data_IF_898397959795
#
_entry.id   IF_898397959795
#
_cell.length_a   1.000
_cell.length_b   1.000
_cell.length_c   1.000
_cell.angle_alpha   90.00
_cell.angle_beta   90.00
_cell.angle_gamma   90.00
#
_symmetry.space_group_name_H-M   'P 1'
#
loop_
_entity.id
_entity.type
_entity.pdbx_description
1 polymer ?
#
# COMPACT_ATOMS: atom_id res chain seq x y z
N UNK A 1 7.19 2.43 15.59
CA UNK A 1 7.32 0.51 15.28
C UNK A 1 7.49 0.07 16.29
N UNK A 2 8.46 0.38 17.62
CA UNK A 2 8.23 -0.25 18.85
C UNK A 2 6.92 -1.19 19.76
N UNK A 3 6.05 -0.37 19.43
CA UNK A 3 5.01 -0.21 19.83
C UNK A 3 3.74 -1.32 19.08
N UNK A 4 4.38 -1.61 17.85
CA UNK A 4 4.01 -2.77 16.72
C UNK A 4 2.70 -2.02 16.24
N UNK A 5 2.49 -0.66 16.16
CA UNK A 5 1.13 0.02 15.47
C UNK A 5 1.29 -0.09 13.74
N UNK A 6 2.26 -0.17 13.03
CA UNK A 6 2.89 -0.38 12.26
C UNK A 6 2.00 -2.06 11.36
N UNK A 7 2.77 -3.16 12.82
CA UNK A 7 2.28 -4.46 12.32
C UNK A 7 0.61 -4.54 12.52
N UNK A 8 -0.22 -3.26 13.23
CA UNK A 8 -1.45 -3.73 13.44
C UNK A 8 -1.98 -3.51 11.83
N UNK A 9 -1.59 -2.19 11.35
CA UNK A 9 -2.30 -1.45 10.24
C UNK A 9 -2.21 -2.56 9.11
N UNK A 10 -0.99 -3.11 9.35
CA UNK A 10 -0.41 -4.24 8.04
C UNK A 10 -1.84 -5.23 8.58
N UNK A 11 -2.11 -5.44 9.24
CA UNK A 11 -2.67 -6.75 9.69
C UNK A 11 -4.36 -6.64 8.84
N UNK A 12 -4.49 -4.85 9.62
CA UNK A 12 -5.47 -4.56 8.71
C UNK A 12 -5.73 -4.68 7.02
N UNK A 13 -4.79 -4.06 6.51
CA UNK A 13 -4.19 -4.09 5.10
C UNK A 13 -4.35 -5.60 4.29
N UNK A 14 -4.04 -6.61 5.29
CA UNK A 14 -3.91 -8.10 5.04
C UNK A 14 -5.37 -7.88 4.87
N UNK A 15 -6.19 -8.38 6.07
CA UNK A 15 -7.50 -8.76 6.14
C UNK A 15 -8.30 -7.84 4.84
N UNK A 16 -8.08 -6.56 4.91
CA UNK A 16 -8.81 -6.30 3.07
C UNK A 16 -8.20 -6.92 1.94
N UNK A 17 -6.94 -7.20 1.56
CA UNK A 17 -6.32 -8.06 0.33
C UNK A 17 -7.06 -9.66 0.62
N UNK A 18 -7.55 -9.94 1.71
CA UNK A 18 -8.55 -11.13 1.67
C UNK A 18 -9.76 -11.29 1.72
N UNK A 19 -10.03 -10.41 2.10
CA UNK A 19 -12.01 -10.19 1.83
C UNK A 19 -11.96 -10.26 0.40
N UNK A 20 -11.26 -9.68 -0.65
CA UNK A 20 -11.86 -9.38 -1.67
C UNK A 20 -10.57 -9.71 -2.54
N UNK A 21 -10.05 -10.94 -2.83
CA UNK A 21 -8.78 -11.29 -3.53
C UNK A 21 -8.62 -10.69 -5.00
N UNK A 22 -9.82 -11.51 -5.62
CA UNK A 22 -9.97 -11.13 -6.99
C UNK A 22 -9.96 -9.95 -7.65
N UNK A 23 -9.90 -8.27 -6.74
CA UNK A 23 -9.63 -7.25 -6.84
C UNK A 23 -7.93 -6.81 -6.43
N UNK A 24 -7.19 -8.00 -6.34
CA UNK A 24 -5.70 -7.51 -5.61
C UNK A 24 -5.35 -6.66 -6.46
N UNK A 25 -5.38 -6.67 -7.57
CA UNK A 25 -4.47 -5.44 -8.25
C UNK A 25 -5.18 -3.80 -8.25
N UNK A 26 -6.19 -3.73 -7.69
CA UNK A 26 -6.88 -2.54 -6.97
C UNK A 26 -6.48 -2.13 -5.88
N UNK A 27 -6.64 -3.23 -5.15
CA UNK A 27 -6.92 -3.14 -3.24
C UNK A 27 -5.25 -3.14 -2.71
N UNK A 28 -4.00 -3.95 -3.73
CA UNK A 28 -2.95 -3.86 -3.34
C UNK A 28 -2.23 -2.31 -3.38
N UNK A 29 -2.22 -1.56 -4.15
CA UNK A 29 -2.13 -0.61 -4.34
C UNK A 29 -2.63 0.84 -3.83
N UNK A 30 -4.00 0.31 -3.46
CA UNK A 30 -4.94 1.62 -2.33
C UNK A 30 -4.71 1.16 -0.81
N UNK A 31 -4.32 -0.12 -0.17
CA UNK A 31 -3.79 0.49 0.41
C UNK A 31 -2.74 -0.08 0.81
N UNK A 32 -1.36 -0.07 -0.18
CA UNK A 32 -0.04 0.41 0.02
C UNK A 32 -0.06 2.28 -0.14
N UNK A 33 -0.71 2.71 -0.90
CA UNK A 33 -1.62 4.03 -1.06
C UNK A 33 -1.50 4.96 0.42
N UNK A 34 -2.70 4.27 0.94
CA UNK A 34 -2.95 4.89 2.35
C UNK A 34 -2.21 4.62 3.59
N UNK A 35 -1.56 3.09 3.56
CA UNK A 35 -0.68 3.22 4.36
C UNK A 35 0.32 4.12 4.52
N UNK A 36 0.83 4.37 3.67
CA UNK A 36 2.22 5.13 2.92
C UNK A 36 1.72 6.68 3.27
N UNK A 37 0.69 7.01 2.84
CA UNK A 37 0.06 8.51 3.52
C UNK A 37 0.26 8.70 5.26
N UNK A 38 0.08 7.47 5.85
CA UNK A 38 0.03 7.57 7.54
C UNK A 38 0.53 7.19 8.01
N UNK A 39 2.15 6.48 7.34
CA UNK A 39 2.96 6.54 7.92
C UNK A 39 4.40 7.43 7.58
N UNK A 40 3.91 8.56 6.59
CA UNK A 40 5.07 9.90 5.40
C UNK A 40 6.02 9.05 4.65
N UNK A 41 6.32 7.87 4.37
CA UNK A 41 7.33 6.84 3.82
C UNK A 41 6.93 5.61 3.19
N UNK A 42 7.42 5.67 1.88
CA UNK A 42 7.04 4.67 1.23
C UNK A 42 7.68 3.04 1.35
N UNK A 43 8.42 3.18 2.64
CA UNK A 43 8.96 1.52 3.05
C UNK A 43 8.02 1.02 3.76
N UNK A 44 6.88 0.81 3.98
CA UNK A 44 5.39 0.23 4.52
C UNK A 44 5.24 -0.44 3.51
N UNK A 45 5.22 -0.40 1.77
CA UNK A 45 5.25 -1.23 0.96
C UNK A 45 5.82 -2.52 0.99
N UNK A 46 6.97 -2.17 1.63
CA UNK A 46 7.97 -3.54 1.92
C UNK A 46 7.28 -4.47 2.73
N UNK A 47 7.04 -4.11 3.39
CA UNK A 47 5.97 -5.11 4.77
C UNK A 47 4.67 -5.42 3.79
N UNK A 48 3.80 -5.22 2.64
CA UNK A 48 2.97 -5.57 2.16
C UNK A 48 3.56 -6.63 1.38
N UNK A 49 4.75 -6.72 0.88
CA UNK A 49 4.85 -7.49 -0.21
C UNK A 49 4.73 -9.25 -0.10
N UNK A 50 4.79 -9.55 1.13
CA UNK A 50 4.44 -11.11 1.49
C UNK A 50 3.27 -11.68 1.54
N UNK A 51 2.47 -10.32 1.85
CA UNK A 51 1.01 -10.61 1.82
C UNK A 51 0.26 -10.71 0.62
N UNK A 52 0.71 -9.32 -0.26
CA UNK A 52 0.83 -9.37 -1.89
C UNK A 52 0.88 -10.46 -2.84
N UNK A 53 2.28 -11.13 -2.38
CA UNK A 53 2.47 -12.32 -3.52
C UNK A 53 1.65 -13.39 -3.07
N UNK A 54 1.18 -14.11 -1.32
CA UNK A 54 0.26 -14.50 -1.15
C UNK A 54 -1.06 -15.21 -1.72
N UNK A 55 -1.48 -13.31 -1.20
CA UNK A 55 -2.86 -13.29 -1.89
C UNK A 55 -3.42 -13.40 -3.57
N UNK A 56 -1.89 -12.90 -4.09
CA UNK A 56 -2.19 -12.74 -5.85
C UNK A 56 -1.88 -14.34 -5.97
N UNK A 57 -1.07 -15.72 -5.43
CA UNK A 57 -0.90 -17.00 -6.07
C UNK A 57 -2.31 -17.37 -5.66
N UNK A 58 -2.78 -17.24 -4.44
CA UNK A 58 -4.12 -17.34 -4.10
C UNK A 58 -5.31 -17.97 -4.64
N UNK A 59 -4.83 -16.24 -5.82
CA UNK A 59 -6.05 -16.47 -6.96
C UNK A 59 -5.38 -16.55 -8.35
N UNK A 60 -4.52 -17.01 -8.28
CA UNK A 60 -3.78 -17.80 -9.51
C UNK A 60 -3.27 -16.35 -10.27
N UNK A 61 -2.81 -15.28 -9.56
CA UNK A 61 -2.93 -14.05 -10.38
C UNK A 61 -0.96 -13.84 -10.31
N UNK A 62 -0.83 -13.32 -11.38
CA UNK A 62 1.14 -13.17 -11.44
C UNK A 62 1.49 -12.03 -10.75
N UNK A 63 1.90 -12.44 -9.60
CA UNK A 63 2.32 -11.89 -8.08
C UNK A 63 3.22 -10.18 -8.48
N UNK A 64 4.08 -10.19 -10.06
CA UNK A 64 4.28 -8.74 -10.19
C UNK A 64 3.74 -7.71 -10.64
N UNK A 65 2.21 -8.22 -11.12
CA UNK A 65 0.98 -7.30 -11.16
C UNK A 65 1.03 -6.20 -10.22
N UNK A 66 0.08 -7.09 -8.99
CA UNK A 66 -0.14 -5.68 -8.23
C UNK A 66 0.90 -5.57 -7.28
N UNK A 67 2.17 -6.10 -7.22
CA UNK A 67 3.64 -5.72 -6.63
C UNK A 67 4.24 -4.14 -7.27
N UNK A 68 4.01 -3.98 -8.46
CA UNK A 68 4.71 -3.32 -8.99
C UNK A 68 3.97 -1.95 -8.90
N UNK A 69 2.58 -2.34 -9.11
CA UNK A 69 1.98 -1.06 -9.13
C UNK A 69 1.59 -0.80 -7.25
N UNK A 70 1.55 -1.77 -6.18
CA UNK A 70 1.04 -1.84 -5.28
C UNK A 70 2.82 -0.72 -4.55
N UNK A 71 4.15 -1.01 -5.38
CA UNK A 71 5.08 -0.12 -5.29
C UNK A 71 4.78 0.82 -5.51
N UNK A 72 4.81 1.31 -6.35
CA UNK A 72 4.97 2.22 -7.60
C UNK A 72 3.76 3.47 -6.30
N UNK A 73 2.44 3.38 -6.48
CA UNK A 73 1.38 3.58 -5.43
C UNK A 73 2.01 4.23 -4.34
N UNK A 74 2.73 3.24 -3.41
CA UNK A 74 3.51 3.88 -2.40
C UNK A 74 4.50 5.06 -2.74
N UNK A 75 5.14 4.62 -3.39
CA UNK A 75 6.12 5.82 -3.47
C UNK A 75 5.47 7.19 -4.19
N UNK A 76 4.81 7.20 -5.11
CA UNK A 76 3.75 8.41 -5.26
C UNK A 76 2.96 9.14 -3.93
N UNK A 77 2.64 8.27 -3.50
CA UNK A 77 1.26 8.26 -2.18
C UNK A 77 2.34 9.65 -1.00
N UNK A 78 3.78 9.34 -1.28
CA UNK A 78 4.34 10.31 0.05
C UNK A 78 4.52 12.04 -0.12
N UNK A 79 3.79 11.73 -1.70
CA UNK A 79 3.49 13.34 -1.95
C UNK A 79 2.12 13.99 -1.21
N UNK A 80 1.27 12.79 -1.12
CA UNK A 80 -0.08 13.03 -0.46
C UNK A 80 -0.24 12.90 0.98
N UNK A 81 1.27 12.87 1.44
CA UNK A 81 1.03 12.44 3.08
C UNK A 81 1.53 13.71 3.84
N UNK A 82 0.42 14.12 4.72
CA UNK A 82 0.60 15.23 5.16
C UNK A 82 1.83 14.97 6.41
N UNK A 83 2.32 14.33 6.95
CA UNK A 83 3.38 13.86 7.40
C UNK A 83 5.00 13.90 6.85
N UNK A 84 4.95 13.48 5.40
CA UNK A 84 5.85 13.38 4.42
C UNK A 84 6.80 15.33 5.02
N UNK A 85 8.13 15.30 5.20
CA UNK A 85 8.82 16.26 5.22
C UNK A 85 9.08 16.99 3.39
N UNK A 86 8.59 16.45 2.50
CA UNK A 86 8.71 17.02 1.59
C UNK A 86 7.49 17.78 1.28
N UNK A 87 6.13 17.47 2.02
CA UNK A 87 4.74 18.27 1.39
C UNK A 87 5.24 19.23 2.39
N UNK A 88 6.01 19.30 3.57
CA UNK A 88 6.10 20.32 4.87
C UNK A 88 6.81 21.02 3.98
N UNK A 89 7.66 20.65 3.27
CA UNK A 89 8.90 21.69 2.47
C UNK A 89 8.28 22.38 1.51
N UNK A 90 7.65 21.71 0.63
CA UNK A 90 6.81 22.22 -0.66
C UNK A 90 5.91 23.25 -0.37
N UNK A 91 4.76 22.29 0.63
CA UNK A 91 3.82 23.80 1.82
C UNK A 91 4.53 24.94 1.89
N UNK A 92 5.71 25.37 2.49
CA UNK A 92 6.21 26.47 2.63
C UNK A 92 6.64 27.20 1.59
N UNK A 93 6.85 26.49 0.81
CA UNK A 93 7.45 27.43 -0.83
C UNK A 93 6.09 28.11 -1.80
N UNK A 94 4.85 27.40 -1.19
CA UNK A 94 3.72 27.77 -2.24
C UNK A 94 2.53 28.38 -1.26
N UNK A 95 2.70 28.30 0.01
CA UNK A 95 1.79 29.22 0.74
C UNK A 95 1.78 30.51 0.74
N UNK A 96 3.07 30.92 0.18
CA UNK A 96 3.40 32.65 -0.26
C UNK A 96 2.78 33.03 -1.18
N UNK A 97 2.40 31.96 -2.01
CA UNK A 97 1.65 31.98 -3.32
C UNK A 97 0.23 31.97 -3.56
N UNK A 98 -0.07 31.68 -1.98
CA UNK A 98 -1.72 31.71 -1.26
C UNK A 98 -2.31 30.47 -1.71
N UNK A 99 -1.61 29.08 -1.71
CA UNK A 99 -1.97 28.13 -1.72
C UNK A 99 -1.97 27.53 -0.24
N UNK A 100 -3.12 27.07 0.73
CA UNK A 100 -3.40 26.57 1.83
C UNK A 100 -2.92 24.90 1.81
N UNK A 101 -2.54 24.64 2.62
CA UNK A 101 -2.01 23.01 3.11
C UNK A 101 -3.27 22.26 2.76
N UNK A 102 -4.23 22.47 3.35
CA UNK A 102 -5.52 21.41 3.17
C UNK A 102 -5.41 21.01 1.78
N UNK A 103 -5.29 21.45 0.90
CA UNK A 103 -6.01 22.48 -0.09
C UNK A 103 -5.06 21.65 -1.38
N UNK A 104 -3.39 21.70 -0.80
CA UNK A 104 -2.38 21.24 -1.97
C UNK A 104 -2.54 19.59 -1.00
N UNK A 105 -2.86 19.07 0.16
CA UNK A 105 -2.90 17.78 0.55
C UNK A 105 -3.86 17.14 -0.49
N UNK A 106 -5.12 17.90 -0.49
CA UNK A 106 -6.44 17.10 -1.03
C UNK A 106 -6.15 17.63 -2.80
N UNK A 107 -5.89 18.09 -3.28
CA UNK A 107 -5.18 17.83 -4.65
C UNK A 107 -4.20 16.83 -4.98
N UNK A 108 -3.15 16.58 -4.17
CA UNK A 108 -2.15 15.96 -4.67
C UNK A 108 -2.86 14.24 -4.00
N UNK A 109 -3.65 14.37 -3.49
CA UNK A 109 -4.53 12.83 -2.86
C UNK A 109 -5.13 12.37 -4.33
N UNK A 110 -6.08 13.56 -4.11
CA UNK A 110 -7.45 12.79 -5.67
C UNK A 110 -6.65 13.07 -7.08
N UNK A 111 -5.22 13.86 -7.94
CA UNK A 111 -4.16 13.17 -8.72
C UNK A 111 -3.52 12.38 -8.82
N UNK A 112 -2.98 11.85 -7.51
CA UNK A 112 -2.07 10.80 -7.61
C UNK A 112 -2.72 9.64 -7.41
N UNK A 113 -3.98 9.44 -6.60
CA UNK A 113 -4.78 8.31 -6.15
C UNK A 113 -5.21 7.98 -7.66
N UNK A 114 -6.22 9.13 -8.59
CA UNK A 114 -6.53 8.79 -9.70
C UNK A 114 -5.65 8.12 -10.88
N UNK A 115 -4.38 8.44 -11.17
CA UNK A 115 -3.54 7.79 -11.69
C UNK A 115 -2.81 6.27 -11.43
N UNK A 116 -2.81 6.16 -10.06
CA UNK A 116 -2.70 4.91 -9.39
C UNK A 116 -3.59 4.09 -9.95
N UNK A 117 -4.80 4.63 -9.63
CA UNK A 117 -6.00 3.36 -10.00
C UNK A 117 -6.29 3.35 -11.85
N UNK A 118 -5.86 4.38 -12.10
CA UNK A 118 -5.54 3.91 -14.19
C UNK A 118 -4.75 3.39 -14.11
N UNK A 119 -3.34 3.37 -13.65
CA UNK A 119 -2.49 2.47 -13.74
C UNK A 119 -2.64 0.93 -13.52
N UNK A 120 -3.42 1.29 -12.69
CA UNK A 120 -3.81 -0.85 -11.85
C UNK A 120 -4.93 -1.11 -13.23
N UNK A 121 -5.62 -0.63 -13.70
CA UNK A 121 -6.86 -0.42 -14.49
C UNK A 121 -6.15 -1.13 -15.81
N UNK A 122 -5.09 0.11 -16.57
CA UNK A 122 -4.24 -0.27 -18.31
C UNK A 122 -3.55 -1.77 -17.76
N UNK A 123 -2.76 -2.08 -16.16
CA UNK A 123 -1.99 -3.24 -16.14
C UNK A 123 -3.27 -4.36 -16.04
N UNK A 124 -4.32 -3.87 -15.27
CA UNK A 124 -5.16 -4.95 -15.38
C UNK A 124 -5.65 -5.78 -16.61
N UNK A 125 -6.19 -4.40 -17.69
CA UNK A 125 -6.99 -4.59 -18.93
C UNK A 125 -5.63 -5.67 -19.96
N UNK A 126 -4.16 -4.78 -19.94
CA UNK A 126 -3.11 -5.22 -20.97
C UNK A 126 -2.18 -6.76 -20.50
N UNK A 127 -2.03 -7.04 -19.65
CA UNK A 127 -0.87 -7.44 -18.90
C UNK A 127 -1.94 -9.20 -18.87
N UNK A 128 -0.71 -9.87 -19.30
CA UNK A 128 -1.02 -11.26 -19.16
C UNK A 128 -0.99 -11.55 -17.22
N UNK A 129 -1.98 -11.77 -16.65
CA UNK A 129 -2.48 -12.14 -15.30
C UNK A 129 -2.11 -13.45 -14.67
N UNK A 130 -2.36 -14.47 -15.74
CA UNK A 130 -2.42 -15.66 -15.37
C UNK A 130 -1.22 -16.20 -14.61
N UNK A 131 -0.78 -17.09 -13.47
CA UNK A 131 0.04 -17.26 -13.51
C UNK A 131 0.34 -19.19 -13.65
N UNK A 132 -0.92 -19.18 -13.90
CA UNK A 132 -0.81 -21.00 -14.56
C UNK A 132 0.14 -20.75 -15.53
N UNK A 133 0.33 -20.03 -16.38
CA UNK A 133 0.70 -19.77 -17.95
C UNK A 133 2.23 -19.35 -17.77
N UNK A 134 2.46 -19.09 -16.66
CA UNK A 134 4.16 -18.53 -16.55
C UNK A 134 4.95 -19.58 -16.46
N UNK A 135 5.88 -20.05 -17.85
CA UNK A 135 6.75 -20.88 -17.65
C UNK A 135 7.91 -20.72 -16.76
N UNK A 136 7.94 -19.73 -16.23
CA UNK A 136 9.03 -19.84 -15.05
C UNK A 136 8.54 -20.17 -14.01
N UNK A 137 7.39 -19.60 -13.72
CA UNK A 137 6.38 -20.27 -12.31
C UNK A 137 6.65 -21.62 -12.48
N UNK A 138 6.20 -22.13 -13.40
CA UNK A 138 5.54 -23.58 -13.94
C UNK A 138 7.05 -24.35 -13.84
N UNK A 139 8.18 -24.06 -14.22
CA UNK A 139 9.56 -24.28 -13.91
C UNK A 139 9.96 -24.49 -12.53
N UNK A 140 9.73 -23.60 -11.99
CA UNK A 140 10.29 -22.98 -10.33
C UNK A 140 9.81 -24.17 -9.66
N UNK A 141 7.98 -24.25 -9.82
CA UNK A 141 7.18 -25.37 -8.87
C UNK A 141 7.68 -26.66 -9.22
N UNK A 142 8.02 -26.95 -10.28
CA UNK A 142 8.41 -28.46 -11.16
C UNK A 142 10.08 -29.25 -9.79
N UNK A 143 10.70 -27.68 -10.28
CA UNK A 143 11.77 -27.26 -9.19
C UNK A 143 11.75 -28.05 -7.81
N UNK A 144 10.62 -27.32 -7.29
CA UNK A 144 10.37 -27.77 -5.80
C UNK A 144 10.79 -25.95 -5.04
N UNK A 145 10.80 -25.43 -5.64
CA UNK A 145 11.55 -23.81 -5.15
C UNK A 145 10.24 -23.09 -4.91
N UNK A 146 9.41 -23.17 -5.34
CA UNK A 146 8.33 -22.36 -5.13
C UNK A 146 7.29 -23.29 -4.49
N UNK A 147 6.34 -22.83 -3.09
CA UNK A 147 5.95 -23.66 -2.49
C UNK A 147 4.36 -23.42 -2.52
N UNK A 148 3.30 -24.12 -2.58
CA UNK A 148 2.27 -23.89 -2.57
C UNK A 148 1.68 -22.90 -1.63
N UNK A 149 0.88 -21.45 -1.82
CA UNK A 149 0.09 -20.34 -0.40
C UNK A 149 -0.13 -21.66 0.28
N UNK A 150 0.82 -20.71 1.66
CA UNK A 150 0.64 -21.88 3.29
C UNK A 150 -0.91 -21.09 4.04
N UNK A 151 -1.27 -20.02 3.48
CA UNK A 151 -2.50 -19.10 4.58
C UNK A 151 -1.77 -18.72 5.37
N UNK A 152 -2.29 -17.46 5.61
CA UNK A 152 -1.90 -16.57 7.11
C UNK A 152 -0.97 -16.96 8.31
N UNK A 153 0.05 -16.34 8.24
CA UNK A 153 0.62 -16.31 9.54
C UNK A 153 0.54 -15.39 10.32
N UNK A 154 -0.97 -15.69 11.05
CA UNK A 154 -0.85 -14.98 12.09
C UNK A 154 0.32 -14.31 13.01
N UNK A 155 1.13 -12.70 12.87
CA UNK A 155 1.26 -12.37 13.96
C UNK A 155 0.25 -11.88 15.40
N UNK A 156 1.31 -12.62 16.55
CA UNK A 156 0.50 -11.84 17.48
C UNK A 156 0.93 -10.76 17.36
N UNK A 157 -0.14 -9.75 18.22
CA UNK A 157 0.13 -7.77 18.27
C UNK A 157 0.56 -7.95 19.03
N UNK A 158 1.48 -6.78 19.46
CA UNK A 158 1.77 -6.84 20.61
C UNK A 158 0.60 -5.65 21.66
N UNK A 159 0.67 -5.97 22.67
CA UNK A 159 -0.14 -5.11 23.91
C UNK A 159 0.22 -3.36 23.59
N UNK A 160 -0.85 -2.68 23.56
CA UNK A 160 -0.83 -1.60 22.99
C UNK A 160 -0.77 -0.73 21.79
N UNK A 161 -0.90 -1.85 20.38
CA UNK A 161 -0.75 -1.44 19.31
C UNK A 161 -1.81 -1.04 18.80
N UNK A 162 -2.89 -0.96 18.78
CA UNK A 162 -4.22 -0.45 19.00
C UNK A 162 -4.25 0.81 19.02
N UNK A 163 -3.45 1.18 20.54
CA UNK A 163 -3.47 2.20 21.44
C UNK A 163 -2.55 3.67 20.58
N UNK A 164 -1.04 2.86 19.88
CA UNK A 164 -0.26 3.61 19.37
C UNK A 164 -0.84 3.94 17.71
N UNK A 165 -1.79 3.19 17.26
CA UNK A 165 -2.36 3.82 15.90
C UNK A 165 -3.61 4.73 16.27
N UNK A 166 -4.73 4.96 17.43
CA UNK A 166 -5.12 5.66 17.77
C UNK A 166 -5.03 7.03 18.18
N UNK A 167 -3.37 6.78 18.54
CA UNK A 167 -2.67 8.38 19.47
C UNK A 167 -2.08 9.10 17.86
N UNK A 168 -1.61 7.96 16.64
CA UNK A 168 -0.93 8.57 16.07
C UNK A 168 -1.69 9.19 14.66
N UNK A 169 -3.20 8.51 14.61
CA UNK A 169 -4.15 9.08 13.47
C UNK A 169 -4.75 10.67 14.48
N UNK A 170 -4.84 10.69 15.92
CA UNK A 170 -5.05 12.20 16.47
C UNK A 170 -4.35 12.94 15.99
N UNK A 171 -2.83 12.78 16.30
CA UNK A 171 -1.79 13.59 16.05
C UNK A 171 -1.81 13.77 14.06
N UNK A 172 -2.39 13.01 13.44
CA UNK A 172 -2.09 13.39 11.93
C UNK A 172 -3.22 14.37 11.69
N UNK A 173 -4.71 13.90 12.18
CA UNK A 173 -5.95 14.65 12.39
C UNK A 173 -5.43 16.34 12.79
N UNK A 174 -5.16 16.69 14.17
CA UNK A 174 -4.93 17.65 14.62
C UNK A 174 -3.58 18.47 13.64
N UNK A 175 -2.58 17.68 12.80
CA UNK A 175 -1.71 18.62 11.30
C UNK A 175 -2.75 18.97 10.37
N UNK A 176 -3.90 17.96 10.18
CA UNK A 176 -4.67 18.78 8.86
C UNK A 176 -5.98 19.46 9.84
N UNK A 177 -5.52 19.95 10.59
CA UNK A 177 -7.33 20.94 11.18
C UNK A 177 -6.60 22.00 11.58
N UNK A 178 -5.02 22.29 11.66
CA UNK A 178 -4.45 23.38 12.34
C UNK A 178 -3.77 24.30 10.83
#
# INVERSE_FOLDING_TARGET
QLAGGLDYLVQIAERILRSNPKYINFLAPTVTYFLTILAGTGHTAFSMIPVIVEVAKEQNIKPSAPLSIAVVSSQIAITASPVSAAVVYMTGVLEPLGWSYPTLIGLWLVTTFAGCMLTALIITLFANLDLSKDPVYQERLAQGLVKPSTGVQNKELKPGAKLSVAIFLIGVLLVLLY
#
